data_IF_864551684474
#
_entry.id   IF_864551684474
#
_cell.length_a   1.000
_cell.length_b   1.000
_cell.length_c   1.000
_cell.angle_alpha   90.00
_cell.angle_beta   90.00
_cell.angle_gamma   90.00
#
_symmetry.space_group_name_H-M   'P 1'
#
loop_
_entity.id
_entity.type
_entity.pdbx_description
1 polymer ?
#
# COMPACT_ATOMS: atom_id res chain seq x y z
N UNK A 1 -8.60 -2.35 1.28
CA UNK A 1 -8.48 -1.73 3.04
C UNK A 1 -10.00 -2.06 3.40
N UNK A 2 -9.78 -2.40 4.70
CA UNK A 2 -11.07 -1.86 5.78
C UNK A 2 -10.28 -1.27 6.91
N UNK A 3 -10.88 0.08 7.22
CA UNK A 3 -10.52 0.73 7.72
C UNK A 3 -11.45 0.73 9.36
N UNK A 4 -12.42 -0.32 9.31
CA UNK A 4 -13.25 -0.98 10.43
C UNK A 4 -12.62 -2.08 11.43
N UNK A 5 -12.07 -2.71 10.33
CA UNK A 5 -10.59 -4.10 11.10
C UNK A 5 -9.58 -3.34 10.91
N UNK A 6 -9.20 -2.48 10.34
CA UNK A 6 -7.64 -1.84 10.32
C UNK A 6 -6.90 -3.28 9.45
N UNK A 7 -7.38 -3.33 9.08
CA UNK A 7 -6.75 -4.52 7.50
C UNK A 7 -6.13 -4.04 6.06
N UNK A 8 -5.57 -4.53 5.68
CA UNK A 8 -4.99 -3.99 4.42
C UNK A 8 -5.12 -5.30 3.48
N UNK A 9 -5.27 -5.51 2.76
CA UNK A 9 -4.81 -6.76 1.48
C UNK A 9 -4.92 -6.49 0.17
N UNK A 10 -3.05 -7.15 -0.37
CA UNK A 10 -2.72 -6.51 -1.88
C UNK A 10 -2.44 -7.80 -2.36
N UNK A 11 -3.18 -8.37 -3.61
CA UNK A 11 -2.38 -9.50 -4.47
C UNK A 11 -2.04 -9.34 -5.42
N UNK A 12 -0.87 -9.77 -5.29
CA UNK A 12 0.29 -8.69 -6.72
C UNK A 12 0.91 -9.86 -7.24
N UNK A 13 0.84 -10.14 -8.67
CA UNK A 13 1.34 -10.87 -9.53
C UNK A 13 2.21 -9.95 -10.04
N UNK A 14 3.83 -11.24 -9.67
CA UNK A 14 5.17 -10.75 -10.00
C UNK A 14 5.55 -11.93 -11.55
N UNK A 15 6.38 -11.63 -12.21
CA UNK A 15 7.34 -12.58 -13.12
C UNK A 15 8.84 -12.30 -12.94
N UNK A 16 9.44 -12.87 -12.98
CA UNK A 16 10.86 -12.93 -13.96
C UNK A 16 11.05 -13.77 -14.96
N UNK A 17 10.22 -13.36 -15.73
CA UNK A 17 9.34 -14.29 -17.49
C UNK A 17 9.84 -15.41 -17.68
N UNK A 18 10.01 -15.97 -16.52
CA UNK A 18 9.94 -17.57 -16.88
C UNK A 18 8.85 -18.01 -15.77
N UNK A 19 8.49 -17.54 -15.01
CA UNK A 19 7.65 -17.80 -13.80
C UNK A 19 6.77 -16.80 -13.47
N UNK A 20 5.16 -17.14 -13.61
CA UNK A 20 4.65 -16.43 -12.45
C UNK A 20 4.08 -16.54 -11.42
N UNK A 21 4.44 -15.61 -10.18
CA UNK A 21 4.38 -15.91 -8.61
C UNK A 21 3.07 -14.81 -8.11
N UNK A 22 2.26 -15.52 -7.61
CA UNK A 22 1.30 -15.09 -7.25
C UNK A 22 1.46 -14.99 -5.44
N UNK A 23 1.72 -13.23 -5.06
CA UNK A 23 1.65 -13.03 -4.09
C UNK A 23 0.79 -12.25 -3.17
N UNK A 24 -0.14 -12.80 -1.91
CA UNK A 24 -0.83 -11.88 -1.06
C UNK A 24 -0.22 -11.28 0.78
N UNK A 25 0.07 -10.05 0.30
CA UNK A 25 0.16 -9.36 1.86
C UNK A 25 -1.10 -9.33 2.42
N UNK A 26 -1.57 -9.67 3.41
CA UNK A 26 -2.07 -9.04 4.22
C UNK A 26 -1.40 -8.34 5.59
N UNK A 27 -1.93 -7.16 5.90
CA UNK A 27 -1.64 -5.85 6.89
C UNK A 27 -2.78 -5.79 8.04
N UNK A 28 -2.05 -6.57 9.30
CA UNK A 28 -3.31 -6.41 10.85
C UNK A 28 -2.65 -5.62 11.41
N UNK A 29 -3.10 -4.21 11.20
CA UNK A 29 -3.05 -3.09 12.05
C UNK A 29 -3.22 -3.24 13.72
N UNK A 30 -4.16 -4.07 13.72
CA UNK A 30 -4.73 -4.60 15.53
C UNK A 30 -3.78 -5.09 16.31
N UNK A 31 -2.94 -6.19 15.07
CA UNK A 31 -1.72 -7.15 15.66
C UNK A 31 -0.72 -6.61 15.45
N UNK A 32 -0.51 -5.27 14.62
CA UNK A 32 0.96 -5.14 14.26
C UNK A 32 1.76 -6.28 13.81
N UNK A 33 1.08 -7.11 12.58
CA UNK A 33 2.18 -8.13 11.66
C UNK A 33 1.54 -7.86 10.43
N UNK A 34 2.37 -7.95 9.57
CA UNK A 34 2.16 -8.27 7.90
C UNK A 34 2.47 -10.03 7.74
N UNK A 35 1.62 -10.35 7.07
CA UNK A 35 1.77 -11.75 6.50
C UNK A 35 1.85 -11.97 5.05
N UNK A 36 2.74 -12.35 4.42
CA UNK A 36 3.19 -12.50 2.74
C UNK A 36 2.84 -14.02 2.97
N UNK A 37 2.23 -13.84 2.08
CA UNK A 37 1.88 -15.89 1.18
C UNK A 37 2.14 -15.55 -0.03
N UNK A 38 3.03 -16.47 -0.30
CA UNK A 38 3.83 -17.05 -1.78
C UNK A 38 3.76 -18.31 -2.19
N UNK A 39 3.44 -18.31 -3.15
CA UNK A 39 3.06 -20.11 -3.43
C UNK A 39 2.72 -21.00 -2.49
N UNK A 40 1.87 -20.51 -1.95
CA UNK A 40 1.33 -21.61 -0.29
C UNK A 40 2.12 -21.53 1.17
N UNK A 41 3.16 -20.48 1.04
CA UNK A 41 4.13 -20.52 2.09
C UNK A 41 3.73 -19.02 2.49
N UNK A 42 3.83 -18.93 4.32
CA UNK A 42 3.71 -17.91 4.89
C UNK A 42 4.69 -17.58 5.50
N UNK A 43 4.76 -16.15 5.21
CA UNK A 43 5.96 -14.93 6.43
C UNK A 43 5.30 -14.27 6.94
N UNK A 44 5.94 -13.73 8.16
CA UNK A 44 5.48 -12.85 8.87
C UNK A 44 6.46 -12.13 9.61
N UNK A 45 6.58 -10.74 9.48
CA UNK A 45 7.15 -9.61 9.92
C UNK A 45 6.12 -8.79 10.68
N UNK A 46 6.82 -8.22 11.69
CA UNK A 46 5.89 -7.18 12.42
C UNK A 46 5.67 -5.97 11.76
N UNK A 47 4.81 -5.04 11.19
CA UNK A 47 4.33 -3.77 11.07
C UNK A 47 4.90 -2.95 11.53
N UNK A 48 4.98 -2.12 10.78
CA UNK A 48 5.77 -0.73 11.08
C UNK A 48 4.60 0.47 10.47
N UNK A 49 4.75 1.10 11.20
CA UNK A 49 3.74 2.81 10.96
C UNK A 49 2.09 2.27 11.63
N UNK A 50 1.00 3.07 11.25
CA UNK A 50 0.06 3.20 11.60
C UNK A 50 -0.67 3.46 10.18
N UNK A 51 -1.86 2.51 10.04
CA UNK A 51 -3.01 3.00 9.12
C UNK A 51 -2.97 4.24 9.04
N UNK A 52 -2.64 4.87 7.32
CA UNK A 52 -3.09 6.01 7.29
C UNK A 52 -4.67 6.65 6.89
N UNK A 53 -4.98 7.66 7.05
CA UNK A 53 -6.54 8.04 7.30
C UNK A 53 -7.01 7.81 5.37
N UNK A 54 -7.62 8.06 5.28
CA UNK A 54 -8.93 8.00 4.05
C UNK A 54 -8.50 8.85 2.96
N UNK A 55 -7.86 10.12 3.66
CA UNK A 55 -7.35 10.68 2.42
C UNK A 55 -6.25 11.77 2.86
N UNK A 56 -5.51 12.49 2.05
CA UNK A 56 -4.64 13.53 1.86
C UNK A 56 -4.51 14.35 3.99
N UNK A 57 -3.52 14.17 4.20
CA UNK A 57 -3.23 14.27 5.82
C UNK A 57 -3.33 15.94 5.47
N UNK A 58 -3.54 16.48 6.93
CA UNK A 58 -3.80 17.79 6.72
C UNK A 58 -2.45 18.45 6.51
N UNK A 59 -1.61 17.99 7.57
CA UNK A 59 0.08 19.14 6.88
C UNK A 59 0.42 18.38 5.97
N UNK A 60 -0.30 18.27 4.61
CA UNK A 60 0.71 17.86 3.11
C UNK A 60 0.64 19.11 2.31
N UNK A 61 1.65 19.62 1.49
CA UNK A 61 1.51 20.84 0.69
C UNK A 61 0.82 20.83 -0.91
N UNK A 62 -0.27 21.02 -0.96
CA UNK A 62 -0.95 21.15 -1.99
C UNK A 62 0.12 21.44 -3.28
N UNK A 63 -0.41 21.02 -4.48
CA UNK A 63 0.89 20.97 -5.52
C UNK A 63 0.29 22.37 -6.91
N UNK A 64 -1.32 22.16 -6.96
CA UNK A 64 -2.41 22.30 -7.83
C UNK A 64 -3.18 21.28 -8.24
N UNK A 65 -4.20 21.72 -8.95
CA UNK A 65 -5.04 20.50 -9.83
C UNK A 65 -4.77 20.64 -11.23
N UNK A 66 -5.19 19.05 -12.13
CA UNK A 66 -4.93 18.99 -13.19
C UNK A 66 -6.21 18.24 -13.66
N UNK A 67 -6.45 17.89 -14.97
CA UNK A 67 -7.41 16.87 -15.55
C UNK A 67 -6.34 15.85 -15.73
N UNK A 68 -6.95 14.91 -15.00
CA UNK A 68 -6.49 13.34 -15.25
C UNK A 68 -7.61 12.57 -15.43
N UNK A 69 -7.54 12.02 -17.31
CA UNK A 69 -7.97 10.67 -17.74
C UNK A 69 -9.43 11.47 -17.74
N UNK A 70 -9.96 12.47 -17.47
CA UNK A 70 -10.82 13.36 -17.75
C UNK A 70 -11.33 13.70 -16.76
N UNK A 71 -10.89 13.48 -15.74
CA UNK A 71 -11.23 13.74 -13.63
C UNK A 71 -10.40 14.90 -13.42
N UNK A 72 -11.39 15.61 -13.05
CA UNK A 72 -10.24 16.91 -11.99
C UNK A 72 -9.53 16.38 -10.44
N UNK A 73 -8.19 16.12 -10.73
CA UNK A 73 -7.53 15.72 -9.65
C UNK A 73 -6.80 16.56 -8.91
N UNK A 74 -6.47 16.81 -7.69
CA UNK A 74 -5.73 17.60 -6.84
C UNK A 74 -4.75 16.65 -6.42
N UNK A 75 -3.47 17.29 -6.49
CA UNK A 75 -1.98 16.88 -6.26
C UNK A 75 -1.67 17.63 -4.95
N UNK A 76 -0.59 16.66 -4.31
CA UNK A 76 -0.51 17.01 -2.61
C UNK A 76 1.16 16.43 -2.43
N UNK A 77 1.81 16.87 -1.87
CA UNK A 77 3.34 16.46 -1.07
C UNK A 77 2.88 15.88 0.06
N UNK A 78 2.48 14.67 0.23
CA UNK A 78 2.54 14.19 1.67
C UNK A 78 3.85 14.09 2.35
N UNK A 79 3.86 14.75 3.92
CA UNK A 79 4.67 14.34 5.17
C UNK A 79 4.99 13.04 5.09
N UNK A 80 6.72 12.95 4.78
CA UNK A 80 7.13 11.25 5.13
C UNK A 80 8.45 11.53 6.19
N UNK A 81 8.22 10.58 7.08
CA UNK A 81 8.77 11.05 8.55
C UNK A 81 9.95 9.56 8.15
N UNK A 82 11.50 10.19 7.91
CA UNK A 82 12.44 9.02 7.99
C UNK A 82 13.47 10.01 8.22
N UNK A 83 14.44 9.29 9.59
CA UNK A 83 15.38 9.59 10.35
C UNK A 83 16.91 9.26 8.89
N UNK A 84 16.66 8.29 8.32
CA UNK A 84 17.67 7.72 7.50
C UNK A 84 17.19 8.15 5.98
N UNK A 85 16.07 8.19 5.57
CA UNK A 85 16.22 8.21 3.93
C UNK A 85 14.77 9.82 3.66
N UNK A 86 15.81 10.46 2.58
CA UNK A 86 15.15 11.56 2.17
C UNK A 86 13.89 11.13 1.21
N UNK A 87 13.21 11.14 1.33
CA UNK A 87 11.63 10.51 0.92
C UNK A 87 10.35 11.64 0.44
N UNK A 88 10.22 12.12 -0.71
CA UNK A 88 9.09 12.58 -1.23
C UNK A 88 7.56 11.99 -1.53
N UNK A 89 7.03 11.77 -1.20
CA UNK A 89 5.58 11.56 -1.65
C UNK A 89 4.78 12.69 -2.62
N UNK A 90 4.49 11.83 -3.39
CA UNK A 90 3.27 12.96 -4.66
C UNK A 90 2.28 11.64 -4.08
N UNK A 91 0.95 12.51 -4.12
CA UNK A 91 -0.26 11.96 -4.05
C UNK A 91 -1.46 12.55 -4.93
N UNK A 92 -1.82 12.19 -5.73
CA UNK A 92 -3.15 12.41 -6.57
C UNK A 92 -4.16 11.87 -6.00
N UNK A 93 -5.23 12.66 -6.10
CA UNK A 93 -6.71 12.17 -5.59
C UNK A 93 -7.83 12.99 -6.11
N UNK A 94 -8.84 12.21 -6.99
CA UNK A 94 -10.19 13.05 -6.98
C UNK A 94 -10.38 14.00 -6.13
N UNK A 95 -10.46 15.32 -6.70
CA UNK A 95 -10.92 16.48 -5.91
C UNK A 95 -12.33 16.51 -5.43
N UNK A 96 -13.08 15.78 -5.75
CA UNK A 96 -14.72 15.81 -4.70
C UNK A 96 -14.43 14.46 -3.90
N UNK A 97 -14.30 13.74 -3.85
CA UNK A 97 -13.88 12.17 -3.65
C UNK A 97 -12.77 11.55 -2.96
N UNK A 98 -11.31 12.10 -2.83
CA UNK A 98 -10.42 11.95 -2.51
C UNK A 98 -10.31 10.32 -2.85
N UNK A 99 -10.87 10.44 -3.79
CA UNK A 99 -10.08 8.63 -4.50
C UNK A 99 -8.54 8.66 -4.88
N UNK A 100 -7.54 8.19 -4.71
CA UNK A 100 -5.85 7.88 -4.78
C UNK A 100 -6.47 7.31 -6.62
N UNK A 101 -5.66 8.19 -7.22
CA UNK A 101 -5.52 7.89 -8.48
C UNK A 101 -4.13 7.50 -9.18
N UNK A 102 -3.13 8.61 -8.04
CA UNK A 102 -2.18 7.86 -8.66
C UNK A 102 -0.49 8.63 -7.62
N UNK A 103 -0.20 7.57 -6.81
CA UNK A 103 1.27 8.23 -5.72
C UNK A 103 2.49 7.94 -6.44
N UNK A 104 3.62 9.07 -6.70
CA UNK A 104 4.39 8.89 -6.90
C UNK A 104 5.53 9.16 -5.82
N UNK A 105 6.81 7.92 -5.56
CA UNK A 105 7.57 7.95 -3.99
C UNK A 105 9.02 8.08 -5.15
N UNK A 106 9.13 9.26 -4.57
CA UNK A 106 11.19 9.36 -4.61
C UNK A 106 11.69 9.25 -3.49
N UNK A 107 12.40 8.05 -3.34
CA UNK A 107 13.32 7.64 -2.21
C UNK A 107 14.61 7.84 -2.64
N UNK A 108 15.41 8.96 -1.75
CA UNK A 108 17.65 9.54 -2.47
C UNK A 108 17.84 8.54 -0.82
N UNK A 109 19.10 7.81 -1.74
CA UNK A 109 19.44 7.32 -1.14
C UNK A 109 20.83 7.07 -1.80
N UNK A 110 21.77 6.01 -1.01
CA UNK A 110 22.76 5.41 -1.67
C UNK A 110 22.63 4.88 -3.34
N UNK A 111 21.50 4.81 -3.17
CA UNK A 111 20.92 3.84 -4.70
C UNK A 111 19.10 4.99 -4.96
N UNK A 112 19.01 6.04 -5.52
CA UNK A 112 17.83 6.39 -5.40
C UNK A 112 16.70 5.36 -6.43
N UNK A 113 15.26 5.50 -6.17
CA UNK A 113 14.49 4.89 -6.77
C UNK A 113 13.24 5.81 -6.79
N UNK A 114 12.70 5.02 -7.35
CA UNK A 114 11.47 5.95 -8.00
C UNK A 114 10.32 4.73 -8.66
N UNK A 115 9.18 4.91 -8.07
CA UNK A 115 7.95 4.43 -8.13
C UNK A 115 7.02 5.26 -8.76
N UNK A 116 6.36 4.63 -9.82
CA UNK A 116 4.82 4.55 -9.80
C UNK A 116 3.98 3.86 -9.62
N UNK A 117 2.79 4.29 -8.98
CA UNK A 117 1.82 3.80 -8.65
C UNK A 117 0.66 4.56 -9.15
N UNK A 118 -0.37 3.37 -10.53
CA UNK A 118 -1.26 3.94 -10.71
C UNK A 118 -2.33 3.12 -9.98
N UNK A 119 -3.44 3.83 -9.57
CA UNK A 119 -4.65 3.19 -9.24
C UNK A 119 -5.89 2.85 -9.95
N UNK A 120 -6.43 2.28 -10.64
CA UNK A 120 -7.55 2.13 -11.85
C UNK A 120 -8.54 0.96 -11.44
N UNK A 121 -9.92 1.10 -11.64
CA UNK A 121 -11.18 0.08 -11.45
C UNK A 121 -11.32 0.11 -9.92
N UNK A 122 -11.27 1.05 -8.96
CA UNK A 122 -11.40 1.60 -7.78
C UNK A 122 -12.67 1.46 -7.64
N UNK A 123 -13.39 0.10 -7.02
CA UNK A 123 -15.18 -0.01 -6.36
C UNK A 123 -15.08 0.23 -4.74
N UNK A 124 -16.36 1.33 -4.53
CA UNK A 124 -16.85 1.67 -3.25
C UNK A 124 -17.21 0.36 -2.29
N UNK A 125 -16.01 0.10 -1.39
CA UNK A 125 -16.45 -1.00 -0.07
C UNK A 125 -15.70 -2.42 -0.64
N UNK A 126 -16.26 -3.47 0.34
CA UNK A 126 -15.77 -4.70 0.11
C UNK A 126 -16.13 -5.71 -0.25
N UNK A 127 -16.25 -6.58 -1.49
CA UNK A 127 -17.24 -7.27 -2.08
C UNK A 127 -17.17 -8.50 -1.42
N UNK A 128 -15.99 -9.26 -0.87
CA UNK A 128 -15.65 -10.13 -0.21
C UNK A 128 -15.26 -10.06 0.93
N UNK A 129 -15.51 -10.36 2.31
CA UNK A 129 -14.78 -9.64 3.58
C UNK A 129 -14.15 -10.94 3.64
N UNK A 130 -14.38 -12.34 3.37
CA UNK A 130 -13.41 -13.38 3.61
C UNK A 130 -11.78 -12.88 2.74
N UNK A 131 -11.63 -11.53 2.19
CA UNK A 131 -10.10 -11.50 1.55
C UNK A 131 -9.40 -11.56 2.62
N UNK A 132 -10.19 -11.10 4.52
CA UNK A 132 -8.72 -10.80 5.20
C UNK A 132 -8.66 -11.81 6.18
N UNK A 133 -9.45 -13.06 6.05
CA UNK A 133 -8.96 -14.26 6.78
C UNK A 133 -7.76 -14.81 6.64
N UNK A 134 -6.75 -14.59 7.80
CA UNK A 134 -5.48 -15.04 7.58
C UNK A 134 -5.85 -16.96 7.87
N UNK A 135 -4.97 -17.26 6.70
CA UNK A 135 -4.94 -18.53 6.95
C UNK A 135 -4.43 -19.31 7.53
N UNK A 136 -4.73 -20.60 8.23
CA UNK A 136 -3.79 -21.58 9.04
C UNK A 136 -2.36 -21.28 8.94
N UNK A 137 -2.45 -21.61 8.19
CA UNK A 137 -0.79 -21.81 7.94
C UNK A 137 -0.12 -20.62 8.24
N UNK A 138 -0.20 -19.50 8.02
CA UNK A 138 -0.02 -18.47 8.35
C UNK A 138 -0.41 -18.09 10.38
N UNK A 139 -1.36 -18.95 10.93
CA UNK A 139 -1.09 -18.65 12.07
C UNK A 139 -0.14 -18.99 12.89
N UNK A 140 0.56 -20.69 12.29
CA UNK A 140 1.37 -21.30 12.92
C UNK A 140 3.01 -20.60 12.62
N UNK A 141 2.97 -19.62 11.49
CA UNK A 141 4.20 -19.33 11.37
C UNK A 141 4.64 -18.41 12.64
N UNK A 142 6.22 -18.59 12.90
CA UNK A 142 6.75 -18.05 13.87
C UNK A 142 7.07 -16.18 13.04
N UNK A 143 7.34 -15.60 13.95
CA UNK A 143 7.44 -13.75 13.93
C UNK A 143 8.92 -14.09 12.97
N UNK A 144 9.14 -13.61 12.05
CA UNK A 144 10.70 -13.57 11.56
C UNK A 144 11.22 -11.74 11.03
N UNK A 145 12.10 -11.31 11.52
CA UNK A 145 12.80 -10.14 11.14
C UNK A 145 13.05 -9.99 9.77
N UNK A 146 12.25 -9.04 9.32
CA UNK A 146 12.42 -9.21 7.78
C UNK A 146 13.85 -9.01 7.01
N UNK A 147 14.19 -10.21 6.46
CA UNK A 147 15.96 -10.45 5.82
C UNK A 147 15.48 -9.95 4.59
N UNK A 148 14.58 -9.24 4.05
CA UNK A 148 14.63 -8.83 2.68
C UNK A 148 13.65 -7.64 2.73
N UNK A 149 14.17 -6.17 2.15
CA UNK A 149 13.20 -5.44 1.83
C UNK A 149 12.45 -5.11 1.11
N UNK A 150 11.28 -6.40 1.14
CA UNK A 150 9.61 -6.15 0.44
C UNK A 150 9.30 -5.30 1.15
N UNK A 151 9.46 -4.41 2.07
CA UNK A 151 8.62 -3.33 2.79
C UNK A 151 8.80 -2.16 1.81
N UNK A 152 9.55 -1.58 1.13
CA UNK A 152 9.42 -0.72 0.52
C UNK A 152 8.97 -0.41 -0.56
N UNK A 153 8.37 -1.35 -1.11
CA UNK A 153 6.72 -1.46 -2.45
C UNK A 153 5.49 -1.66 -1.71
N UNK A 154 5.95 -2.03 -0.98
CA UNK A 154 4.40 -2.74 -0.16
C UNK A 154 3.85 -1.57 0.85
N UNK A 155 4.72 -0.82 1.74
CA UNK A 155 5.05 -0.39 2.96
C UNK A 155 4.12 1.36 2.72
N UNK A 156 3.72 1.70 1.56
CA UNK A 156 3.28 3.04 1.67
C UNK A 156 2.37 3.14 1.11
N UNK A 157 1.24 1.97 0.94
CA UNK A 157 -0.32 1.77 0.26
C UNK A 157 -0.93 1.80 1.53
N UNK A 158 -0.95 2.78 2.35
CA UNK A 158 -2.12 2.84 3.17
C UNK A 158 -2.99 4.27 2.82
N UNK A 159 -3.34 4.39 1.49
CA UNK A 159 -4.19 5.12 1.02
C UNK A 159 -5.72 4.49 0.52
N UNK A 160 -6.82 4.14 1.08
CA UNK A 160 -8.21 4.14 0.60
C UNK A 160 -8.63 2.27 -0.16
N UNK A 161 -9.71 2.67 0.48
CA UNK A 161 -10.97 1.08 0.52
C UNK A 161 -11.15 0.88 -1.30
N UNK A 162 -9.68 0.07 -1.37
CA UNK A 162 -10.30 -0.32 -3.08
C UNK A 162 -9.61 -1.82 -3.25
N UNK A 163 -10.26 -2.68 -4.31
CA UNK A 163 -9.98 -3.99 -4.23
C UNK A 163 -9.39 -3.99 -5.66
N UNK A 164 -8.66 -4.56 -6.40
CA UNK A 164 -7.90 -4.32 -7.87
C UNK A 164 -8.40 -5.66 -8.54
N UNK A 165 -9.60 -5.74 -9.33
CA UNK A 165 -9.77 -6.53 -9.90
C UNK A 165 -9.04 -7.07 -11.03
#
# INVERSE_FOLDING_TARGET
MDYNLLMVVNDLVMTNASQVYALTSIEDYNKNVSYTIISGQCYKAPLRGRLQDNCVPENSHYLGNHSYLGIVADTWILPYYSKILTTSVRMTVTRDECIPIQEVLLTISSTSSLSFINMMNITQGIVDPNIFNIPSICQQTPIHSPQVPLMDLVGLHSFVKYKIV
#
